data_IF_227009474513
#
_entry.id   IF_227009474513
#
_cell.length_a   1.000
_cell.length_b   1.000
_cell.length_c   1.000
_cell.angle_alpha   90.00
_cell.angle_beta   90.00
_cell.angle_gamma   90.00
#
_symmetry.space_group_name_H-M   'P 1'
#
loop_
_entity.id
_entity.type
_entity.pdbx_description
1 polymer ?
#
# COMPACT_ATOMS: atom_id res chain seq x y z
N UNK A 1 -4.69 -12.80 0.17
CA UNK A 1 -3.30 -11.71 0.05
C UNK A 1 -2.41 -11.85 -1.32
N UNK A 2 -2.85 -11.03 -1.81
CA UNK A 2 -2.04 -11.05 -2.96
C UNK A 2 -0.94 -9.56 -2.62
N UNK A 3 0.78 -9.33 -2.95
CA UNK A 3 1.66 -8.60 -2.94
C UNK A 3 2.50 -8.47 -4.36
N UNK A 4 3.17 -7.03 -3.91
CA UNK A 4 4.09 -7.01 -5.07
C UNK A 4 5.48 -6.12 -4.21
N UNK A 5 6.87 -6.00 -4.94
CA UNK A 5 7.50 -5.12 -3.92
C UNK A 5 8.45 -4.09 -4.72
N UNK A 6 8.73 -3.66 -3.92
CA UNK A 6 10.02 -2.35 -5.25
C UNK A 6 10.69 -3.36 -6.34
N UNK A 7 10.83 -4.49 -6.34
CA UNK A 7 11.61 -5.62 -6.94
C UNK A 7 11.03 -5.55 -8.62
N UNK A 8 9.82 -6.69 -7.84
CA UNK A 8 9.28 -7.11 -8.96
C UNK A 8 8.21 -6.56 -9.77
N UNK A 9 7.29 -4.89 -8.97
CA UNK A 9 6.17 -4.16 -9.35
C UNK A 9 5.43 -4.95 -10.27
N UNK A 10 5.12 -6.15 -10.22
CA UNK A 10 3.93 -6.49 -10.65
C UNK A 10 2.63 -6.47 -10.28
N UNK A 11 1.61 -5.28 -10.30
CA UNK A 11 0.64 -4.81 -10.19
C UNK A 11 -0.32 -5.81 -10.75
N UNK A 12 0.17 -6.47 -11.68
CA UNK A 12 -1.38 -7.40 -12.83
C UNK A 12 -1.74 -8.60 -12.13
N UNK A 13 -0.97 -9.21 -11.61
CA UNK A 13 -0.86 -10.38 -10.72
C UNK A 13 -1.64 -10.26 -9.56
N UNK A 14 -2.90 -9.97 -9.63
CA UNK A 14 -3.83 -10.26 -8.29
C UNK A 14 -4.17 -11.32 -7.45
N UNK A 15 -3.61 -13.02 -8.34
CA UNK A 15 -3.74 -14.17 -7.75
C UNK A 15 -3.36 -14.13 -6.08
N UNK A 16 -3.92 -14.23 -5.21
CA UNK A 16 -3.46 -14.76 -3.75
C UNK A 16 -2.31 -15.06 -3.81
N UNK A 17 -1.15 -15.04 -3.25
CA UNK A 17 0.17 -15.88 -2.87
C UNK A 17 -0.15 -16.55 -1.54
N UNK A 18 -1.37 -16.24 -0.90
CA UNK A 18 -1.15 -16.73 0.13
C UNK A 18 -2.53 -16.62 1.25
N UNK A 19 -3.22 -17.39 2.22
CA UNK A 19 -4.37 -16.99 2.60
C UNK A 19 -4.34 -16.87 4.07
N UNK A 20 -4.74 -16.03 4.95
CA UNK A 20 -5.08 -16.16 6.24
C UNK A 20 -5.82 -16.76 6.90
N UNK A 21 -5.61 -17.81 7.41
CA UNK A 21 -6.41 -18.70 8.24
C UNK A 21 -6.97 -18.04 10.03
N UNK A 22 -7.92 -18.42 10.18
CA UNK A 22 -8.39 -17.41 11.57
C UNK A 22 -7.73 -17.99 13.03
N UNK A 23 -7.13 -19.11 12.82
CA UNK A 23 -6.08 -20.08 13.79
C UNK A 23 -4.98 -19.50 13.68
N UNK A 24 -4.08 -19.28 12.67
CA UNK A 24 -2.61 -19.27 11.98
C UNK A 24 -2.34 -17.97 12.09
N UNK A 25 -2.75 -17.08 12.92
CA UNK A 25 -1.63 -15.49 12.70
C UNK A 25 -1.31 -15.27 14.36
N UNK A 26 0.10 -14.64 13.84
CA UNK A 26 0.54 -13.88 12.73
C UNK A 26 1.20 -15.09 11.71
N UNK A 27 0.61 -15.04 10.26
CA UNK A 27 1.32 -15.61 9.17
C UNK A 27 2.46 -14.86 8.78
N UNK A 28 4.06 -15.68 8.69
CA UNK A 28 5.01 -15.27 8.24
C UNK A 28 5.59 -16.19 6.70
N UNK A 29 6.06 -14.57 5.93
CA UNK A 29 6.77 -14.91 4.93
C UNK A 29 8.16 -14.64 4.96
N UNK A 30 9.28 -15.57 3.83
CA UNK A 30 10.34 -14.46 3.78
C UNK A 30 10.39 -13.99 2.28
N UNK A 31 10.87 -12.55 2.76
CA UNK A 31 11.34 -12.02 1.12
C UNK A 31 12.90 -12.63 0.47
N UNK A 32 12.76 -13.02 -0.65
CA UNK A 32 14.22 -13.04 -1.19
C UNK A 32 15.01 -12.13 -1.42
N UNK A 33 14.15 -10.97 -1.50
CA UNK A 33 15.62 -9.66 -1.86
C UNK A 33 15.53 -8.67 -0.84
N UNK A 34 16.26 -7.92 -0.55
CA UNK A 34 15.72 -6.40 0.26
C UNK A 34 14.97 -5.99 -1.38
N UNK A 35 14.55 -5.53 -0.51
CA UNK A 35 12.94 -5.01 -0.66
C UNK A 35 13.07 -3.05 -0.04
N UNK A 36 12.89 -2.09 -1.09
CA UNK A 36 12.36 -1.18 -0.13
C UNK A 36 11.02 -0.69 0.28
N UNK A 37 9.69 -1.44 -0.49
CA UNK A 37 8.39 -1.09 0.07
C UNK A 37 7.70 -2.09 -0.60
N UNK A 38 6.81 -2.61 -0.04
CA UNK A 38 5.71 -4.02 -0.30
C UNK A 38 4.46 -3.51 -0.28
N UNK A 39 3.41 -3.83 -1.35
CA UNK A 39 2.56 -3.19 -1.33
C UNK A 39 1.45 -4.52 -1.31
N UNK A 40 0.22 -4.51 -0.35
CA UNK A 40 -0.37 -5.77 -0.24
C UNK A 40 -2.04 -5.11 -1.15
N UNK A 41 -3.07 -6.62 -1.47
CA UNK A 41 -4.06 -6.18 -2.16
C UNK A 41 -3.89 -5.57 -3.61
N UNK A 42 -3.03 -6.30 -3.93
CA UNK A 42 -2.58 -5.97 -5.55
C UNK A 42 -4.38 -5.18 -6.58
N UNK A 43 -4.17 -4.09 -6.88
CA UNK A 43 -5.52 -3.61 -7.84
C UNK A 43 -6.97 -3.59 -6.35
N UNK A 44 -6.89 -3.71 -5.04
CA UNK A 44 -7.51 -3.60 -4.37
C UNK A 44 -8.90 -4.93 -4.42
N UNK A 45 -8.44 -5.97 -4.93
CA UNK A 45 -9.10 -6.97 -5.62
C UNK A 45 -9.72 -7.56 -4.68
N UNK A 46 -9.30 -7.90 -2.90
CA UNK A 46 -9.71 -8.05 -1.91
C UNK A 46 -10.73 -7.11 -1.14
N UNK A 47 -11.50 -7.59 -0.17
CA UNK A 47 -12.21 -6.60 0.18
C UNK A 47 -11.69 -6.42 1.64
N UNK A 48 -10.71 -6.20 1.51
CA UNK A 48 -9.92 -5.67 3.32
C UNK A 48 -9.45 -4.48 3.17
N UNK A 49 -9.10 -3.33 4.13
CA UNK A 49 -8.14 -2.66 4.11
C UNK A 49 -7.00 -2.91 4.47
N UNK A 50 -5.94 -1.70 3.99
CA UNK A 50 -4.65 -2.36 4.26
C UNK A 50 -3.57 -1.48 5.46
N UNK A 51 -3.34 -1.65 6.42
CA UNK A 51 -2.71 -0.77 7.37
C UNK A 51 -1.28 -1.75 7.66
N UNK A 52 0.41 -0.92 7.33
CA UNK A 52 1.44 -1.06 7.31
C UNK A 52 2.05 -0.30 9.14
N UNK A 53 3.30 -0.50 8.72
CA UNK A 53 3.76 -0.52 10.41
C UNK A 53 4.78 0.93 9.26
N UNK A 54 5.12 1.59 10.64
CA UNK A 54 5.42 2.80 10.04
C UNK A 54 6.74 3.06 9.06
N UNK A 55 7.84 1.88 9.59
CA UNK A 55 8.93 2.06 8.37
C UNK A 55 8.47 1.89 6.68
N UNK A 56 7.24 0.77 7.00
CA UNK A 56 6.72 0.47 5.96
C UNK A 56 6.46 1.45 4.89
N UNK A 57 4.91 2.46 5.83
CA UNK A 57 4.62 3.60 5.53
C UNK A 57 5.70 4.67 4.98
N UNK A 58 6.84 4.84 5.62
CA UNK A 58 8.30 5.96 5.45
C UNK A 58 8.17 5.15 4.03
N UNK A 59 8.62 3.91 3.96
CA UNK A 59 9.02 3.58 2.46
C UNK A 59 8.11 3.65 1.77
N UNK A 60 7.07 3.87 1.75
CA UNK A 60 5.42 3.82 0.25
C UNK A 60 5.81 5.13 0.67
N UNK A 61 5.59 6.00 1.35
CA UNK A 61 5.67 7.74 1.48
C UNK A 61 7.02 8.14 0.41
N UNK A 62 8.19 7.14 0.84
CA UNK A 62 9.49 7.57 -0.63
C UNK A 62 8.86 7.33 -1.89
N UNK A 63 8.42 6.21 -2.01
CA UNK A 63 8.06 5.58 -3.05
C UNK A 63 7.44 6.77 -4.22
N UNK A 64 5.72 6.71 -3.45
CA UNK A 64 5.09 7.35 -3.87
C UNK A 64 5.85 9.22 -4.70
N UNK A 65 6.64 9.76 -3.90
CA UNK A 65 7.22 10.20 -4.32
C UNK A 65 8.62 10.76 -5.39
N UNK A 66 9.03 9.17 -5.66
CA UNK A 66 9.82 8.97 -6.49
C UNK A 66 9.19 9.24 -8.26
N UNK A 67 10.22 9.16 -8.79
CA UNK A 67 9.63 9.28 -10.73
C UNK A 67 8.37 8.18 -10.66
N UNK A 68 7.77 8.61 -11.26
CA UNK A 68 6.74 7.67 -11.68
C UNK A 68 5.87 7.11 -10.54
N UNK A 69 5.86 7.80 -9.21
CA UNK A 69 5.66 7.26 -7.92
C UNK A 69 5.53 6.10 -7.64
N UNK A 70 7.19 5.22 -7.92
CA UNK A 70 7.92 4.19 -7.71
C UNK A 70 7.47 3.35 -8.56
N UNK A 71 6.77 3.27 -9.77
CA UNK A 71 6.12 2.18 -9.89
C UNK A 71 5.01 1.62 -9.48
N UNK A 72 3.92 2.44 -8.36
CA UNK A 72 2.87 1.79 -7.85
C UNK A 72 1.47 1.70 -8.79
N UNK A 73 0.93 0.96 -9.42
CA UNK A 73 -0.17 1.10 -9.93
C UNK A 73 -1.34 1.98 -9.28
N UNK A 74 -1.98 2.95 -10.67
CA UNK A 74 -3.04 3.69 -9.61
C UNK A 74 -4.24 3.39 -9.07
N UNK A 75 -4.98 2.42 -8.78
CA UNK A 75 -5.82 1.62 -8.38
C UNK A 75 -4.92 1.38 -6.94
N UNK A 76 -3.76 0.74 -6.56
CA UNK A 76 -3.16 0.68 -5.31
C UNK A 76 -2.60 2.32 -4.53
N UNK A 77 -2.54 3.13 -5.31
CA UNK A 77 -2.42 4.36 -4.93
C UNK A 77 -3.98 5.21 -4.56
N UNK A 78 -4.88 4.69 -5.59
CA UNK A 78 -6.21 5.04 -4.71
C UNK A 78 -6.75 4.55 -3.36
N UNK A 79 -6.26 3.34 -3.31
CA UNK A 79 -6.53 2.15 -2.08
C UNK A 79 -5.64 2.76 -1.10
N UNK A 80 -4.50 3.23 -1.00
CA UNK A 80 -3.69 4.20 -0.24
C UNK A 80 -4.17 4.85 0.40
N UNK A 81 -4.61 5.78 -0.14
CA UNK A 81 -5.57 7.60 -0.07
C UNK A 81 -6.63 7.35 0.64
N UNK A 82 -7.80 5.95 0.19
CA UNK A 82 -8.82 5.61 1.35
C UNK A 82 -8.49 5.27 2.67
N UNK A 83 -7.31 4.16 2.11
CA UNK A 83 -7.04 3.61 3.55
C UNK A 83 -6.42 4.45 4.42
N UNK A 84 -5.54 4.89 4.15
CA UNK A 84 -4.81 6.57 4.98
C UNK A 84 -5.89 7.24 5.98
N UNK A 85 -6.87 7.95 5.27
CA UNK A 85 -7.77 8.45 5.92
C UNK A 85 -8.78 7.93 6.54
N UNK A 86 -9.23 6.61 6.25
CA UNK A 86 -9.93 5.50 6.94
C UNK A 86 -9.53 5.25 8.30
N UNK A 87 -8.48 4.53 8.31
CA UNK A 87 -7.48 4.57 9.32
C UNK A 87 -6.76 5.66 10.08
N UNK A 88 -6.77 6.75 9.70
CA UNK A 88 -6.75 7.84 10.31
C UNK A 88 -7.85 8.12 11.02
N UNK A 89 -9.37 8.01 10.51
CA UNK A 89 -10.35 8.70 10.87
C UNK A 89 -10.76 7.67 11.95
N UNK A 90 -10.32 6.55 11.85
CA UNK A 90 -10.61 5.13 13.05
C UNK A 90 -9.55 5.53 14.51
N UNK A 91 -8.36 6.48 14.42
CA UNK A 91 -7.59 6.65 15.62
C UNK A 91 -6.27 5.61 15.55
N UNK A 92 -6.36 4.51 14.62
CA UNK A 92 -5.40 3.54 14.14
C UNK A 92 -4.17 4.34 13.87
N UNK A 93 -4.21 5.32 12.71
CA UNK A 93 -2.93 5.89 12.63
C UNK A 93 -2.84 6.94 12.93
N UNK A 94 -2.11 8.41 13.31
CA UNK A 94 -2.15 9.24 13.54
C UNK A 94 -2.48 10.22 11.61
N UNK A 95 -3.35 11.25 12.40
CA UNK A 95 -3.48 11.76 11.19
C UNK A 95 -2.14 12.84 10.22
N UNK A 96 -1.21 12.76 11.51
CA UNK A 96 0.15 13.46 10.85
C UNK A 96 1.00 12.67 9.95
N UNK A 97 0.97 11.29 10.19
CA UNK A 97 1.64 10.24 9.64
C UNK A 97 0.55 10.24 8.31
N UNK A 98 -0.61 9.91 7.92
CA UNK A 98 -1.62 9.55 7.08
C UNK A 98 -1.11 11.00 6.15
N UNK A 99 -1.02 12.27 6.44
CA UNK A 99 -1.27 13.67 5.73
C UNK A 99 0.31 13.89 5.14
N UNK A 100 1.62 13.24 6.02
CA UNK A 100 2.89 13.25 5.68
C UNK A 100 2.78 11.98 4.30
N UNK A 101 2.47 10.89 4.16
CA UNK A 101 2.14 10.52 3.32
C UNK A 101 1.53 10.74 2.14
N UNK A 102 0.19 10.99 2.11
CA UNK A 102 -0.56 12.02 1.24
C UNK A 102 -0.59 13.14 0.78
N UNK A 103 1.04 13.66 1.18
CA UNK A 103 1.74 15.26 0.08
C UNK A 103 2.05 14.45 -0.64
N UNK A 104 2.34 13.30 -1.43
CA UNK A 104 2.07 12.83 -2.76
C UNK A 104 1.40 13.06 -3.81
N UNK A 105 0.11 13.59 -3.34
CA UNK A 105 -0.88 13.61 -4.13
C UNK A 105 -0.64 15.33 -5.01
N UNK A 106 0.19 16.49 -4.50
CA UNK A 106 0.98 17.19 -5.11
C UNK A 106 1.48 16.96 -6.57
N UNK A 107 2.05 15.58 -6.51
CA UNK A 107 2.64 15.17 -7.82
C UNK A 107 1.43 14.23 -8.79
N UNK A 108 0.63 13.82 -8.51
CA UNK A 108 -0.71 12.94 -8.68
C UNK A 108 -1.31 13.65 -10.01
N UNK A 109 -1.38 12.76 -10.65
CA UNK A 109 -2.11 13.09 -12.71
C UNK A 109 -3.37 11.93 -12.41
N UNK A 110 -3.23 11.04 -11.81
CA UNK A 110 -4.61 9.85 -12.55
C UNK A 110 -5.61 9.92 -11.39
N UNK A 111 -6.73 10.36 -12.22
CA UNK A 111 -8.06 10.52 -11.71
C UNK A 111 -8.72 9.28 -10.10
N UNK A 112 -8.32 8.45 -10.16
CA UNK A 112 -8.27 7.44 -9.00
C UNK A 112 -7.94 7.89 -7.64
N UNK A 113 -6.99 8.13 -7.90
CA UNK A 113 -5.94 8.21 -6.60
C UNK A 113 -6.79 10.08 -5.69
N UNK A 114 -7.63 10.68 -6.75
CA UNK A 114 -8.07 11.87 -6.37
C UNK A 114 -9.18 11.76 -6.33
N UNK A 115 -10.21 10.95 -6.44
CA UNK A 115 -11.58 10.65 -5.95
C UNK A 115 -11.74 9.70 -4.92
N UNK A 116 -10.38 9.24 -4.33
CA UNK A 116 -10.57 8.41 -3.64
C UNK A 116 -11.18 8.62 -2.10
#
# INVERSE_FOLDING_TARGET
>A
ISYTTSEQKNFEDTTPKFYLDATATPVTFNLQNSIDWLILNLQESGYYRVNYDANTWDAIHKALHSANWGGIHELNRAQIVDDLLNIARSGILSYDKALEVLEYLESETNYLPWTS
#
